data_IF_304491915662
#
_entry.id   IF_304491915662
#
_cell.length_a   1.000
_cell.length_b   1.000
_cell.length_c   1.000
_cell.angle_alpha   90.00
_cell.angle_beta   90.00
_cell.angle_gamma   90.00
#
_symmetry.space_group_name_H-M   'P 1'
#
loop_
_entity.id
_entity.type
_entity.pdbx_description
1 polymer ?
#
# COMPACT_ATOMS: atom_id res chain seq x y z
N UNK A 1 11.51 -1.53 -4.47
CA UNK A 1 11.88 -2.92 -3.79
C UNK A 1 12.89 -3.74 -4.61
N UNK A 2 13.65 -4.66 -3.66
CA UNK A 2 15.18 -4.62 -3.89
C UNK A 2 14.84 -6.59 -3.48
N UNK A 3 14.66 -7.33 -5.38
CA UNK A 3 14.50 -8.34 -5.41
C UNK A 3 16.09 -9.19 -4.22
N UNK A 4 15.87 -10.57 -4.12
CA UNK A 4 17.20 -11.39 -3.63
C UNK A 4 18.19 -10.90 -4.65
N UNK A 5 19.14 -10.19 -4.56
CA UNK A 5 20.35 -9.80 -5.74
C UNK A 5 21.36 -10.83 -5.63
N UNK A 6 21.31 -11.38 -4.23
CA UNK A 6 22.46 -12.77 -4.36
C UNK A 6 21.83 -14.10 -4.46
N UNK A 7 22.32 -15.12 -4.88
CA UNK A 7 21.67 -16.28 -4.20
C UNK A 7 22.43 -16.60 -3.13
N UNK A 8 21.48 -17.46 -2.44
CA UNK A 8 21.84 -18.30 -0.52
C UNK A 8 21.08 -19.49 -1.42
N UNK A 9 22.33 -20.50 -1.53
CA UNK A 9 22.30 -21.60 -1.25
C UNK A 9 21.87 -22.38 -0.02
N UNK A 10 20.68 -23.68 -0.13
CA UNK A 10 20.93 -24.35 1.34
C UNK A 10 20.95 -25.56 0.90
N UNK A 11 21.80 -25.91 2.15
CA UNK A 11 21.49 -27.58 1.82
C UNK A 11 20.51 -27.80 2.66
N UNK A 12 19.76 -28.79 2.29
CA UNK A 12 18.76 -29.98 3.35
C UNK A 12 19.28 -31.25 3.64
N UNK A 13 18.59 -31.84 4.74
CA UNK A 13 18.17 -33.21 5.50
C UNK A 13 16.58 -33.86 5.40
N UNK A 14 16.82 -34.88 5.09
CA UNK A 14 15.49 -35.43 4.98
C UNK A 14 16.02 -36.42 6.78
N UNK A 15 15.24 -36.60 7.45
CA UNK A 15 15.44 -37.35 8.92
C UNK A 15 13.91 -37.98 9.04
N UNK A 16 14.41 -39.71 9.01
CA UNK A 16 13.28 -40.76 8.94
C UNK A 16 12.60 -40.70 10.35
N UNK A 17 12.26 -39.85 11.10
CA UNK A 17 11.73 -40.18 12.33
C UNK A 17 9.84 -40.64 12.43
N UNK A 18 9.31 -40.89 13.55
CA UNK A 18 7.83 -41.10 13.66
C UNK A 18 7.31 -39.98 12.35
N UNK A 19 7.56 -38.33 12.45
CA UNK A 19 7.31 -37.92 11.48
C UNK A 19 8.25 -37.59 10.74
N UNK A 20 8.67 -37.93 9.22
CA UNK A 20 9.61 -37.64 8.83
C UNK A 20 9.22 -36.24 8.27
N UNK A 21 10.59 -35.52 8.38
CA UNK A 21 11.09 -34.24 8.30
C UNK A 21 12.18 -33.91 7.10
N UNK A 22 11.60 -32.62 6.50
CA UNK A 22 12.46 -31.96 5.84
C UNK A 22 13.15 -30.84 6.36
N UNK A 23 13.95 -30.94 6.64
CA UNK A 23 14.70 -29.46 7.15
C UNK A 23 16.06 -29.19 6.59
N UNK A 24 15.77 -27.58 6.64
CA UNK A 24 16.79 -27.03 5.56
C UNK A 24 17.91 -26.20 6.30
N UNK A 25 19.78 -26.47 6.58
CA UNK A 25 20.32 -27.05 7.36
C UNK A 25 21.16 -25.53 6.96
N UNK A 26 21.70 -24.94 6.54
CA UNK A 26 22.14 -23.82 5.76
C UNK A 26 21.51 -22.51 5.53
N UNK A 27 22.02 -21.26 6.24
CA UNK A 27 21.05 -20.39 6.63
C UNK A 27 21.15 -19.39 5.16
N UNK A 28 19.67 -19.31 4.64
CA UNK A 28 19.40 -18.83 3.34
C UNK A 28 17.60 -18.01 3.79
N UNK A 29 17.42 -17.63 2.09
CA UNK A 29 15.90 -16.76 2.35
C UNK A 29 15.12 -17.28 3.24
N UNK A 30 14.93 -18.80 3.00
CA UNK A 30 14.22 -19.26 4.17
C UNK A 30 14.12 -19.44 5.72
N UNK A 31 15.61 -18.65 6.30
CA UNK A 31 15.42 -18.93 7.63
C UNK A 31 15.71 -17.21 7.68
N UNK A 32 16.20 -16.38 7.03
CA UNK A 32 15.97 -14.78 7.04
C UNK A 32 14.15 -14.53 7.69
N UNK A 33 12.74 -15.40 6.66
CA UNK A 33 11.71 -15.28 6.86
C UNK A 33 11.30 -15.84 8.45
N UNK A 34 12.68 -16.65 9.27
CA UNK A 34 12.61 -16.66 10.62
C UNK A 34 13.23 -16.58 11.69
N UNK A 35 13.85 -15.66 10.99
CA UNK A 35 15.00 -14.71 12.20
C UNK A 35 14.38 -14.08 13.31
N UNK A 36 15.01 -14.13 14.50
CA UNK A 36 14.27 -13.84 15.88
C UNK A 36 14.95 -12.21 15.86
N UNK A 37 16.10 -11.80 15.25
CA UNK A 37 16.27 -10.48 15.43
C UNK A 37 15.40 -9.57 14.33
N UNK A 38 14.53 -8.86 14.82
CA UNK A 38 14.13 -8.02 14.27
C UNK A 38 14.48 -6.97 12.57
N UNK A 39 15.65 -7.09 13.23
CA UNK A 39 16.29 -6.03 12.32
C UNK A 39 17.12 -6.60 11.19
N UNK A 40 16.47 -8.04 10.59
CA UNK A 40 17.27 -8.51 9.58
C UNK A 40 16.25 -8.60 8.61
N UNK A 41 14.61 -8.57 8.96
CA UNK A 41 13.59 -8.69 8.00
C UNK A 41 12.47 -8.34 8.35
N UNK A 42 12.13 -7.49 9.53
CA UNK A 42 11.36 -6.91 10.27
C UNK A 42 10.37 -7.77 11.07
N UNK A 43 10.55 -8.95 11.60
CA UNK A 43 9.32 -9.51 12.63
C UNK A 43 9.26 -9.57 13.83
N UNK A 44 8.56 -10.22 14.59
CA UNK A 44 8.56 -10.04 15.91
C UNK A 44 9.58 -10.90 16.61
N UNK A 45 10.50 -10.34 17.53
CA UNK A 45 11.69 -10.63 18.30
C UNK A 45 11.43 -12.03 18.71
N UNK A 46 12.10 -12.92 18.24
CA UNK A 46 12.41 -14.45 18.43
C UNK A 46 11.28 -15.17 17.86
N UNK A 47 10.33 -14.69 16.50
CA UNK A 47 9.46 -15.32 15.69
C UNK A 47 9.48 -14.99 14.58
N UNK A 48 10.79 -14.08 14.04
CA UNK A 48 10.36 -13.62 12.39
C UNK A 48 9.29 -13.21 11.98
N UNK A 49 8.83 -13.62 11.02
CA UNK A 49 7.62 -13.31 10.51
C UNK A 49 6.35 -14.72 9.98
N UNK A 50 6.84 -15.51 11.24
CA UNK A 50 6.29 -16.56 11.57
C UNK A 50 6.59 -17.46 10.37
N UNK A 51 7.60 -17.50 9.59
CA UNK A 51 7.50 -18.94 8.81
C UNK A 51 8.88 -19.77 9.50
N UNK A 52 8.68 -21.17 9.12
CA UNK A 52 9.01 -22.37 9.63
C UNK A 52 10.93 -22.60 8.07
N UNK A 53 11.60 -23.34 9.18
CA UNK A 53 12.28 -24.26 8.07
C UNK A 53 12.37 -25.38 8.34
N UNK A 54 12.22 -26.27 9.19
CA UNK A 54 11.48 -26.91 9.12
C UNK A 54 10.22 -28.01 9.16
N UNK A 55 10.00 -28.88 8.16
CA UNK A 55 8.10 -29.23 7.91
C UNK A 55 8.26 -30.61 8.06
N UNK A 56 7.00 -31.18 8.43
CA UNK A 56 7.04 -32.39 8.41
C UNK A 56 5.73 -32.87 6.87
N UNK A 57 6.13 -34.32 6.74
CA UNK A 57 5.74 -34.60 5.66
C UNK A 57 4.12 -35.04 6.22
N UNK A 58 3.34 -34.17 5.22
CA UNK A 58 1.80 -34.49 5.49
C UNK A 58 1.04 -35.45 4.73
N UNK A 59 1.29 -35.46 3.17
CA UNK A 59 0.94 -35.95 2.19
C UNK A 59 1.82 -35.79 0.95
N UNK A 60 1.70 -36.92 -0.02
CA UNK A 60 2.15 -36.37 -1.35
C UNK A 60 0.54 -36.61 -2.12
N UNK A 61 0.52 -35.60 -3.26
CA UNK A 61 -0.60 -35.82 -4.70
C UNK A 61 -0.15 -35.57 -5.47
N UNK A 62 -0.25 -36.47 -6.83
CA UNK A 62 0.46 -36.78 -7.70
C UNK A 62 2.13 -36.08 -7.95
N UNK A 63 2.21 -35.10 -8.73
CA UNK A 63 3.63 -34.40 -8.42
C UNK A 63 4.24 -33.34 -7.59
N UNK A 64 2.97 -33.46 -6.17
CA UNK A 64 3.38 -32.14 -5.24
C UNK A 64 3.31 -33.24 -3.61
N UNK A 65 3.95 -32.59 -2.56
CA UNK A 65 4.58 -32.89 -1.36
C UNK A 65 3.47 -31.88 -0.86
N UNK A 66 3.26 -31.97 0.26
CA UNK A 66 2.79 -31.49 0.66
C UNK A 66 3.22 -31.36 2.45
N UNK A 67 3.58 -30.01 3.10
CA UNK A 67 4.29 -30.61 4.33
C UNK A 67 3.85 -29.26 5.31
N UNK A 68 3.92 -29.21 6.83
CA UNK A 68 3.56 -28.42 7.51
C UNK A 68 4.52 -28.47 8.37
N UNK A 69 4.87 -26.86 8.88
CA UNK A 69 5.82 -26.55 9.61
C UNK A 69 5.92 -26.95 11.36
N UNK A 70 7.31 -27.16 11.59
CA UNK A 70 7.16 -27.73 12.99
C UNK A 70 6.56 -26.68 14.12
N UNK A 71 7.27 -25.94 14.02
CA UNK A 71 7.22 -24.52 14.87
C UNK A 71 5.54 -24.10 14.96
N UNK A 72 5.31 -23.57 13.45
CA UNK A 72 4.22 -22.39 13.61
C UNK A 72 3.38 -23.16 12.60
N UNK A 73 3.20 -24.06 12.34
CA UNK A 73 2.68 -25.14 11.52
C UNK A 73 2.42 -24.15 10.11
N UNK A 74 3.26 -23.17 9.68
CA UNK A 74 3.46 -22.98 8.25
C UNK A 74 3.00 -23.93 7.11
N UNK A 75 2.58 -23.55 5.88
CA UNK A 75 2.29 -24.79 4.84
C UNK A 75 3.01 -24.32 4.20
N UNK A 76 3.94 -25.24 3.70
CA UNK A 76 4.99 -25.34 2.56
C UNK A 76 4.38 -26.48 1.67
N UNK A 77 4.13 -26.31 0.08
CA UNK A 77 3.63 -27.27 -1.39
C UNK A 77 5.31 -27.42 -1.97
N UNK A 78 5.57 -28.65 -2.00
CA UNK A 78 7.11 -28.86 -3.24
C UNK A 78 6.03 -29.32 -4.58
N UNK A 79 5.51 -28.42 -5.74
CA UNK A 79 5.26 -28.92 -6.80
C UNK A 79 6.84 -29.63 -7.67
N UNK A 80 6.79 -30.74 -8.19
CA UNK A 80 7.74 -30.71 -9.47
C UNK A 80 8.08 -30.14 -10.74
N UNK A 81 8.86 -29.32 -10.76
CA UNK A 81 9.55 -28.86 -11.62
C UNK A 81 9.23 -29.97 -12.90
N UNK A 82 8.74 -29.56 -14.37
CA UNK A 82 8.87 -29.60 -15.36
C UNK A 82 10.41 -29.35 -15.91
N UNK A 83 10.99 -30.12 -17.18
CA UNK A 83 12.36 -29.92 -17.42
C UNK A 83 12.18 -28.51 -18.46
N UNK A 84 11.27 -27.69 -18.93
CA UNK A 84 10.92 -26.54 -19.19
C UNK A 84 11.30 -25.50 -17.62
N UNK A 85 10.25 -25.59 -16.82
CA UNK A 85 10.61 -24.78 -16.32
C UNK A 85 11.82 -24.90 -15.34
N UNK A 86 12.00 -26.33 -14.52
CA UNK A 86 13.93 -25.58 -14.36
C UNK A 86 15.02 -25.00 -15.13
N UNK A 87 14.73 -25.10 -16.41
CA UNK A 87 15.97 -24.36 -17.22
C UNK A 87 15.32 -23.36 -17.06
N UNK A 88 13.91 -22.20 -17.17
CA UNK A 88 13.67 -20.93 -16.60
C UNK A 88 14.27 -20.61 -15.64
N UNK A 89 13.80 -21.57 -14.43
CA UNK A 89 14.42 -21.02 -12.99
C UNK A 89 16.05 -20.88 -13.25
N UNK A 90 16.87 -22.22 -13.62
CA UNK A 90 18.26 -21.10 -14.03
C UNK A 90 18.73 -20.65 -14.75
N UNK A 91 18.12 -20.30 -16.00
CA UNK A 91 18.24 -18.88 -16.91
C UNK A 91 17.42 -17.67 -15.73
N UNK A 92 17.16 -17.07 -14.61
CA UNK A 92 16.86 -16.33 -13.98
C UNK A 92 15.16 -15.95 -14.38
N UNK A 93 14.33 -16.64 -15.45
CA UNK A 93 13.10 -16.41 -15.35
C UNK A 93 12.14 -15.87 -14.34
N UNK A 94 12.39 -16.38 -13.48
CA UNK A 94 11.30 -16.05 -11.85
C UNK A 94 11.86 -14.43 -11.94
N UNK A 95 13.17 -14.21 -11.51
CA UNK A 95 13.51 -12.68 -11.31
C UNK A 95 13.40 -11.79 -12.93
N UNK A 96 12.91 -12.54 -14.00
CA UNK A 96 12.79 -11.76 -15.43
C UNK A 96 11.16 -11.36 -15.23
N UNK A 97 10.51 -12.30 -14.93
CA UNK A 97 8.75 -12.06 -14.55
C UNK A 97 8.61 -11.29 -13.14
N UNK A 98 9.01 -11.15 -11.86
CA UNK A 98 8.82 -10.02 -10.73
C UNK A 98 9.23 -8.89 -11.77
N UNK A 99 10.48 -8.69 -12.35
CA UNK A 99 10.72 -7.45 -13.16
C UNK A 99 9.54 -6.81 -13.82
N UNK A 100 9.66 -7.66 -14.75
CA UNK A 100 8.24 -7.62 -15.90
C UNK A 100 6.76 -7.25 -14.92
N UNK A 101 6.60 -7.79 -13.60
CA UNK A 101 5.56 -7.65 -12.98
C UNK A 101 5.74 -6.39 -12.56
N UNK A 102 7.16 -5.75 -11.54
CA UNK A 102 7.35 -4.33 -11.17
C UNK A 102 7.15 -3.00 -12.31
N UNK A 103 7.56 -3.56 -13.41
CA UNK A 103 7.65 -2.31 -14.02
C UNK A 103 6.25 -2.18 -14.85
N UNK A 104 5.47 -3.32 -15.05
CA UNK A 104 4.18 -2.99 -15.41
C UNK A 104 3.46 -2.37 -14.33
N UNK A 105 3.60 -2.62 -13.31
CA UNK A 105 2.97 -2.01 -12.12
C UNK A 105 3.39 -0.30 -12.31
N UNK A 106 4.51 0.00 -12.11
CA UNK A 106 4.78 1.16 -11.50
C UNK A 106 4.64 2.17 -13.34
N UNK A 107 4.39 1.72 -14.66
CA UNK A 107 4.03 2.31 -15.58
C UNK A 107 2.78 2.23 -16.10
N UNK A 108 1.88 1.58 -15.45
CA UNK A 108 0.49 1.67 -15.42
C UNK A 108 -0.31 1.93 -14.36
N UNK A 109 -0.82 3.17 -14.59
CA UNK A 109 -1.98 3.61 -13.13
C UNK A 109 -3.38 3.04 -13.25
N UNK A 110 -3.79 2.78 -12.56
CA UNK A 110 -5.42 2.50 -12.26
C UNK A 110 -5.71 1.33 -12.81
N UNK A 111 -5.27 0.37 -12.70
CA UNK A 111 -5.32 -1.29 -13.56
C UNK A 111 -6.96 -1.01 -13.40
N UNK A 112 -7.16 -2.31 -13.59
CA UNK A 112 -8.77 -2.60 -13.80
C UNK A 112 -9.03 -3.84 -14.79
N UNK A 113 -10.06 -4.29 -14.25
CA UNK A 113 -10.57 -5.37 -15.52
C UNK A 113 -12.05 -5.15 -15.78
N UNK A 114 -12.68 -5.75 -16.46
CA UNK A 114 -14.40 -5.47 -16.98
C UNK A 114 -14.71 -7.11 -16.26
N UNK A 115 -15.52 -6.93 -15.60
CA UNK A 115 -16.20 -8.16 -15.22
C UNK A 115 -17.69 -8.64 -14.76
N UNK A 116 -18.50 -8.93 -15.78
CA UNK A 116 -19.80 -8.97 -16.01
C UNK A 116 -20.60 -7.33 -15.99
N UNK A 117 -21.34 -7.10 -16.99
CA UNK A 117 -21.84 -5.94 -17.01
C UNK A 117 -21.32 -4.98 -17.51
N UNK A 118 -20.03 -4.74 -18.16
CA UNK A 118 -18.92 -3.75 -18.27
C UNK A 118 -18.72 -3.24 -16.86
N UNK A 119 -19.06 -3.37 -15.73
CA UNK A 119 -18.66 -2.28 -14.63
C UNK A 119 -17.00 -3.03 -14.33
N UNK A 120 -16.05 -2.27 -14.24
CA UNK A 120 -14.95 -1.62 -14.06
C UNK A 120 -14.22 -2.17 -12.44
N UNK A 121 -13.81 -3.26 -12.51
CA UNK A 121 -13.29 -3.67 -11.08
C UNK A 121 -11.74 -3.06 -10.87
N UNK A 122 -11.83 -2.49 -10.18
CA UNK A 122 -10.23 -1.78 -10.06
C UNK A 122 -9.21 -2.81 -9.23
N UNK A 123 -8.04 -3.18 -9.59
CA UNK A 123 -7.28 -3.71 -9.00
C UNK A 123 -5.86 -3.03 -8.97
N UNK A 124 -5.27 -2.95 -7.82
CA UNK A 124 -4.29 -2.36 -6.67
C UNK A 124 -3.27 -3.87 -6.87
N UNK A 125 -2.32 -3.90 -7.36
CA UNK A 125 -0.97 -4.90 -7.17
C UNK A 125 0.42 -4.27 -6.39
N UNK A 126 0.09 -4.14 -4.93
CA UNK A 126 1.12 -4.08 -4.17
C UNK A 126 2.35 -4.89 -4.13
N UNK A 127 3.36 -4.80 -5.18
CA UNK A 127 4.31 -5.61 -5.02
C UNK A 127 5.44 -5.84 -3.67
N UNK A 128 5.13 -4.38 -2.81
CA UNK A 128 6.31 -4.37 -1.59
C UNK A 128 5.60 -5.53 -0.55
N UNK A 129 4.29 -5.52 -0.18
CA UNK A 129 3.81 -5.76 0.67
C UNK A 129 3.43 -7.17 0.25
N UNK A 130 3.13 -7.25 -1.25
CA UNK A 130 2.83 -8.57 -1.65
C UNK A 130 1.29 -9.28 -1.37
N UNK A 131 1.01 -7.71 -1.99
CA UNK A 131 -0.66 -7.58 -1.83
C UNK A 131 -1.84 -7.27 -3.19
N UNK A 132 -2.10 -8.13 -3.43
CA UNK A 132 -3.42 -7.94 -4.59
C UNK A 132 -4.83 -7.39 -4.05
N UNK A 133 -5.64 -6.19 -4.18
CA UNK A 133 -6.38 -5.97 -3.66
C UNK A 133 -7.66 -5.50 -5.07
N UNK A 134 -8.41 -6.18 -4.92
CA UNK A 134 -9.75 -5.56 -5.77
C UNK A 134 -10.89 -4.58 -5.21
N UNK A 135 -11.23 -3.78 -5.81
CA UNK A 135 -11.62 -2.40 -5.70
C UNK A 135 -12.90 -2.12 -6.32
N UNK A 136 -14.35 -2.34 -6.14
CA UNK A 136 -15.79 -1.89 -7.02
C UNK A 136 -16.70 -0.61 -5.96
N UNK A 137 -17.35 -0.17 -6.77
CA UNK A 137 -18.15 0.56 -6.07
C UNK A 137 -19.75 -0.51 -5.84
N UNK A 138 -19.90 -0.19 -4.48
CA UNK A 138 -20.86 -1.13 -3.97
C UNK A 138 -22.50 -0.67 -3.92
N UNK A 139 -22.75 0.79 -4.96
CA UNK A 139 -23.75 1.77 -4.86
C UNK A 139 -24.31 2.54 -3.84
N UNK A 140 -23.55 2.50 -3.22
CA UNK A 140 -23.56 3.13 -1.87
C UNK A 140 -23.01 4.62 -1.62
N UNK A 141 -22.74 5.05 -2.18
CA UNK A 141 -21.16 6.02 -2.21
C UNK A 141 -20.06 5.58 -1.59
N UNK A 142 -19.86 4.44 -1.56
CA UNK A 142 -18.14 3.76 -1.14
C UNK A 142 -18.20 2.69 -1.84
N UNK A 143 -16.55 2.06 -1.50
CA UNK A 143 -15.77 0.87 -2.63
C UNK A 143 -16.03 -0.11 -1.61
N UNK A 144 -16.35 -1.30 -1.82
CA UNK A 144 -16.03 -2.67 -1.49
C UNK A 144 -14.79 -3.00 -1.96
N UNK A 145 -13.86 -3.67 -0.91
CA UNK A 145 -12.52 -4.18 -1.42
C UNK A 145 -12.12 -5.59 -0.99
N UNK A 146 -11.82 -6.58 -1.42
CA UNK A 146 -11.10 -7.63 -1.14
C UNK A 146 -9.64 -7.77 -1.59
N UNK A 147 -8.49 -8.24 -0.19
CA UNK A 147 -7.54 -8.59 -0.95
C UNK A 147 -6.76 -9.68 -0.68
N UNK A 148 -5.41 -10.39 -1.14
CA UNK A 148 -5.06 -11.83 -0.19
C UNK A 148 -3.56 -11.24 -0.81
N UNK A 149 -2.74 -11.98 -0.06
CA UNK A 149 -1.74 -11.28 -0.60
C UNK A 149 -1.07 -12.59 -1.76
N UNK A 150 0.29 -12.47 -2.66
CA UNK A 150 0.22 -13.42 -3.89
C UNK A 150 1.94 -13.95 -3.56
N UNK A 151 2.47 -14.17 -4.27
CA UNK A 151 3.33 -15.20 -5.07
C UNK A 151 3.87 -14.86 -6.37
N UNK A 152 4.80 -14.29 -7.51
CA UNK A 152 5.82 -14.47 -8.28
C UNK A 152 5.92 -15.79 -8.72
N UNK A 153 5.21 -16.15 -10.22
CA UNK A 153 5.44 -17.03 -10.60
C UNK A 153 6.22 -16.92 -12.19
N UNK A 154 6.88 -18.15 -12.78
CA UNK A 154 7.30 -17.84 -13.96
C UNK A 154 6.40 -17.35 -15.18
N UNK A 155 5.33 -17.72 -14.93
CA UNK A 155 4.52 -17.21 -15.85
C UNK A 155 3.29 -15.77 -15.38
N UNK A 156 3.82 -15.04 -14.17
CA UNK A 156 2.71 -13.80 -13.67
C UNK A 156 3.16 -13.87 -12.16
N UNK A 157 1.72 -13.74 -11.38
CA UNK A 157 1.32 -13.63 -10.60
C UNK A 157 0.11 -14.64 -9.75
N UNK A 158 0.72 -15.42 -8.71
CA UNK A 158 -0.87 -16.38 -8.26
C UNK A 158 -1.14 -15.98 -6.46
N UNK A 159 -2.52 -15.75 -6.41
CA UNK A 159 -2.94 -15.60 -5.02
C UNK A 159 -2.96 -16.71 -4.06
N UNK A 160 -2.61 -15.76 -3.29
CA UNK A 160 -2.61 -17.03 -1.76
C UNK A 160 -4.23 -17.78 -1.65
N UNK A 161 -5.13 -17.10 -1.86
CA UNK A 161 -6.67 -17.30 -1.90
C UNK A 161 -7.26 -16.85 -2.85
N UNK A 162 -7.91 -16.93 -3.48
CA UNK A 162 -8.95 -16.55 -4.55
C UNK A 162 -9.29 -15.90 -4.43
N UNK A 163 -9.64 -14.35 -5.19
CA UNK A 163 -10.96 -13.65 -4.60
C UNK A 163 -11.86 -13.33 -5.70
N UNK A 164 -12.87 -13.51 -4.59
CA UNK A 164 -14.25 -13.61 -4.93
C UNK A 164 -15.31 -12.15 -5.55
N UNK A 165 -15.52 -11.97 -6.66
CA UNK A 165 -16.36 -11.32 -7.11
C UNK A 165 -17.50 -11.25 -8.10
N UNK A 166 -18.60 -10.91 -6.92
CA UNK A 166 -20.29 -11.70 -7.96
C UNK A 166 -20.23 -12.73 -7.73
N UNK A 167 -19.48 -13.98 -6.87
CA UNK A 167 -19.54 -15.40 -6.89
C UNK A 167 -18.47 -15.40 -8.11
N UNK A 168 -17.58 -14.92 -8.89
CA UNK A 168 -16.65 -15.53 -9.83
C UNK A 168 -15.57 -15.36 -8.64
N UNK A 169 -14.95 -16.79 -9.29
CA UNK A 169 -13.42 -16.98 -8.85
C UNK A 169 -12.51 -16.54 -9.81
N UNK A 170 -11.02 -15.40 -8.56
CA UNK A 170 -9.86 -15.44 -9.23
C UNK A 170 -8.58 -15.52 -8.41
N UNK A 171 -7.89 -15.94 -9.33
CA UNK A 171 -7.09 -16.76 -8.17
C UNK A 171 -5.32 -16.23 -8.74
N UNK A 172 -5.38 -16.25 -9.91
CA UNK A 172 -3.93 -15.56 -10.60
C UNK A 172 -3.66 -14.44 -11.42
N UNK A 173 -3.20 -13.75 -12.10
CA UNK A 173 -3.08 -13.37 -13.54
C UNK A 173 -1.35 -13.72 -13.93
N UNK A 174 -1.67 -13.54 -15.27
CA UNK A 174 -1.03 -14.13 -16.21
C UNK A 174 -0.43 -13.19 -16.82
N UNK A 175 0.99 -13.21 -17.48
CA UNK A 175 1.56 -12.52 -17.87
C UNK A 175 1.48 -12.65 -19.59
N UNK A 176 0.90 -11.63 -20.60
CA UNK A 176 0.77 -12.14 -22.09
C UNK A 176 1.76 -11.27 -22.70
N UNK A 177 2.77 -12.04 -23.20
CA UNK A 177 4.49 -11.35 -23.72
C UNK A 177 3.88 -10.83 -24.96
N UNK A 178 3.17 -11.29 -25.61
CA UNK A 178 2.37 -10.50 -27.02
C UNK A 178 1.51 -9.27 -27.00
N UNK A 179 1.03 -9.12 -26.27
CA UNK A 179 0.23 -8.43 -25.50
C UNK A 179 0.71 -6.96 -24.87
N UNK A 180 1.84 -7.90 -23.80
CA UNK A 180 2.21 -6.99 -22.96
C UNK A 180 1.19 -6.69 -21.94
N UNK A 181 0.31 -7.14 -21.49
CA UNK A 181 -0.74 -6.82 -20.40
C UNK A 181 -0.84 -8.48 -19.43
N UNK A 182 -1.42 -7.95 -18.19
CA UNK A 182 -1.87 -8.97 -17.31
C UNK A 182 -3.22 -9.69 -18.08
N UNK A 183 -3.54 -10.86 -17.18
CA UNK A 183 -4.88 -11.26 -17.63
C UNK A 183 -5.16 -12.04 -16.89
N UNK A 184 -6.55 -12.55 -16.24
CA UNK A 184 -6.99 -13.66 -15.68
C UNK A 184 -8.17 -14.22 -16.66
N UNK A 185 -8.59 -15.62 -16.21
CA UNK A 185 -9.24 -16.86 -17.05
C UNK A 185 -10.76 -16.49 -16.15
N UNK A 186 -12.07 -15.94 -15.99
CA UNK A 186 -12.80 -16.17 -15.61
C UNK A 186 -13.93 -17.05 -16.26
N UNK A 187 -14.51 -18.29 -15.61
CA UNK A 187 -15.46 -19.42 -16.53
C UNK A 187 -15.47 -18.98 -17.80
N UNK A 188 -14.00 -19.53 -18.65
CA UNK A 188 -13.41 -19.21 -19.78
C UNK A 188 -13.26 -18.04 -20.40
N UNK A 189 -13.63 -17.16 -20.00
CA UNK A 189 -13.40 -15.74 -20.30
C UNK A 189 -11.61 -14.82 -19.98
N UNK A 190 -11.49 -14.72 -20.63
CA UNK A 190 -9.95 -13.79 -20.95
C UNK A 190 -10.48 -12.46 -20.79
N UNK A 191 -9.88 -12.25 -19.09
CA UNK A 191 -10.11 -10.67 -18.69
C UNK A 191 -8.82 -9.90 -18.23
N UNK A 192 -8.80 -8.94 -19.12
CA UNK A 192 -7.21 -8.17 -19.45
C UNK A 192 -7.03 -7.42 -18.07
N UNK A 193 -5.57 -7.00 -17.35
CA UNK A 193 -5.48 -6.17 -16.32
C UNK A 193 -5.17 -4.68 -17.06
N UNK A 194 -5.71 -3.77 -17.09
CA UNK A 194 -5.31 -2.76 -18.10
C UNK A 194 -5.42 -1.90 -17.69
N UNK A 195 -4.70 -0.54 -18.03
CA UNK A 195 -4.61 0.99 -17.04
C UNK A 195 -5.33 1.75 -17.67
N UNK A 196 -6.39 2.68 -16.36
CA UNK A 196 -7.08 3.60 -16.98
C UNK A 196 -6.68 4.60 -17.12
N UNK A 197 -6.75 6.16 -18.06
CA UNK A 197 -6.26 6.81 -18.02
C UNK A 197 -6.41 8.26 -17.05
N UNK A 198 -7.85 7.43 -16.40
CA UNK A 198 -8.50 8.50 -14.77
C UNK A 198 -8.81 7.69 -14.45
N UNK A 199 -8.56 8.07 -12.93
CA UNK A 199 -9.10 7.35 -11.99
C UNK A 199 -10.59 6.65 -12.32
N UNK A 200 -11.02 5.38 -11.69
CA UNK A 200 -12.08 4.80 -11.72
C UNK A 200 -13.17 5.01 -10.66
N UNK A 201 -12.69 5.65 -9.43
CA UNK A 201 -13.27 6.14 -8.30
C UNK A 201 -13.26 7.30 -8.02
N UNK A 202 -13.03 8.59 -7.59
CA UNK A 202 -13.35 9.81 -6.94
C UNK A 202 -12.48 9.42 -5.94
N UNK A 203 -11.81 10.35 -5.44
CA UNK A 203 -10.37 10.28 -4.17
C UNK A 203 -11.32 9.86 -3.24
N UNK A 204 -11.98 10.83 -2.61
CA UNK A 204 -12.78 10.77 -1.16
C UNK A 204 -13.23 8.99 -1.38
N UNK A 205 -13.18 7.77 -2.28
CA UNK A 205 -13.35 6.48 -1.85
C UNK A 205 -12.06 5.58 -1.84
N UNK A 206 -11.11 6.09 -2.69
CA UNK A 206 -9.71 5.91 -2.38
C UNK A 206 -8.78 5.87 -1.83
N UNK A 207 -8.87 7.56 -0.99
CA UNK A 207 -8.13 7.76 0.23
C UNK A 207 -8.10 6.80 1.62
N UNK A 208 -7.07 6.43 2.27
CA UNK A 208 -7.03 4.99 3.28
C UNK A 208 -7.13 4.06 3.19
N UNK A 209 -7.31 3.75 0.98
CA UNK A 209 -7.60 2.41 0.95
C UNK A 209 -5.81 2.53 -0.24
N UNK A 210 -6.44 3.06 -1.43
CA UNK A 210 -4.97 3.01 -2.63
C UNK A 210 -4.22 3.99 -2.10
N UNK A 211 -4.61 5.34 -1.60
CA UNK A 211 -3.45 6.37 -1.10
C UNK A 211 -3.63 6.01 0.54
N UNK A 212 -2.52 6.07 0.90
CA UNK A 212 -2.83 6.15 2.91
C UNK A 212 -2.59 7.95 3.15
N UNK A 213 -1.96 8.75 2.35
CA UNK A 213 -1.50 10.31 2.60
C UNK A 213 -1.89 11.15 1.49
N UNK A 214 -2.11 12.00 1.84
CA UNK A 214 -1.77 13.35 1.06
C UNK A 214 -0.72 14.18 1.42
N UNK A 215 0.61 14.34 0.98
CA UNK A 215 2.04 15.16 1.32
C UNK A 215 1.84 16.19 0.66
N UNK A 216 1.35 17.91 1.55
CA UNK A 216 1.44 18.84 1.30
C UNK A 216 2.81 19.66 1.01
N UNK A 217 3.31 19.55 0.13
CA UNK A 217 5.04 20.39 0.27
C UNK A 217 5.31 21.68 1.12
N UNK A 218 6.69 21.60 1.36
CA UNK A 218 6.87 22.66 1.64
C UNK A 218 7.29 24.15 1.31
N UNK A 219 6.35 25.27 0.58
CA UNK A 219 6.61 25.82 0.15
C UNK A 219 5.37 27.24 0.98
N UNK A 220 5.81 28.47 0.10
CA UNK A 220 4.52 29.37 0.17
C UNK A 220 3.74 29.82 -0.52
N UNK A 221 3.25 28.49 -2.14
CA UNK A 221 2.17 28.84 -2.65
C UNK A 221 2.74 27.52 -3.57
N UNK A 222 1.94 26.40 -4.29
CA UNK A 222 1.62 24.84 -5.17
C UNK A 222 0.70 24.70 -5.63
N UNK A 223 0.48 24.12 -6.69
CA UNK A 223 -0.64 24.19 -7.64
C UNK A 223 -1.62 23.57 -7.17
N UNK A 224 -2.96 24.40 -6.90
CA UNK A 224 -3.66 24.25 -6.30
C UNK A 224 -4.00 24.78 -4.86
N UNK A 225 -3.10 25.13 -4.77
CA UNK A 225 -3.45 26.32 -3.12
C UNK A 225 -4.25 27.55 -3.18
N UNK A 226 -5.38 27.50 -2.62
CA UNK A 226 -5.98 29.07 -2.63
C UNK A 226 -5.48 29.92 -1.90
N UNK A 227 -6.33 31.15 -1.75
CA UNK A 227 -5.20 31.94 -1.32
C UNK A 227 -5.30 32.40 0.09
N UNK A 228 -6.24 31.82 0.60
CA UNK A 228 -6.73 31.84 2.16
C UNK A 228 -5.73 30.46 2.51
N UNK A 229 -5.73 29.90 2.07
CA UNK A 229 -4.39 28.34 2.70
C UNK A 229 -3.48 29.07 2.73
N UNK A 230 -2.91 29.88 1.33
CA UNK A 230 -1.69 30.22 1.48
C UNK A 230 -1.10 31.36 2.39
N UNK A 231 -2.14 32.38 2.91
CA UNK A 231 -2.28 33.14 3.77
C UNK A 231 -1.91 32.55 4.90
N UNK A 232 -2.86 31.76 5.57
CA UNK A 232 -2.92 31.17 7.09
C UNK A 232 -1.62 30.32 6.97
N UNK A 233 -0.73 29.20 6.01
CA UNK A 233 -0.01 28.51 5.91
C UNK A 233 1.11 29.39 6.75
N UNK A 234 0.95 30.59 6.41
CA UNK A 234 2.71 31.71 6.16
C UNK A 234 2.48 31.95 7.76
N UNK A 235 0.76 32.50 7.70
CA UNK A 235 1.25 32.54 9.01
C UNK A 235 1.02 31.78 10.38
N UNK A 236 1.05 30.69 10.42
CA UNK A 236 1.11 29.77 10.84
C UNK A 236 2.74 29.19 10.96
N UNK A 237 3.65 29.54 10.02
CA UNK A 237 4.80 29.09 9.72
C UNK A 237 6.07 30.25 10.82
N UNK A 238 4.61 31.78 10.26
CA UNK A 238 5.62 32.88 11.07
C UNK A 238 5.39 32.71 12.71
N UNK A 239 4.61 32.13 13.46
CA UNK A 239 4.14 31.69 14.73
C UNK A 239 4.96 30.77 15.04
N UNK A 240 5.02 29.50 14.40
CA UNK A 240 5.74 28.69 14.62
C UNK A 240 7.72 28.86 14.87
N UNK A 241 8.13 29.64 13.64
CA UNK A 241 9.37 30.64 14.38
C UNK A 241 9.27 31.33 15.14
N UNK A 242 8.50 32.07 15.29
CA UNK A 242 8.24 33.47 16.49
C UNK A 242 8.36 32.28 17.67
N UNK A 243 8.27 31.06 18.02
CA UNK A 243 8.05 30.26 19.23
C UNK A 243 9.33 30.48 19.60
N UNK A 244 9.22 30.17 21.17
CA UNK A 244 10.20 30.04 22.13
C UNK A 244 10.94 28.41 21.75
N UNK A 245 10.59 28.21 20.94
CA UNK A 245 11.44 27.01 20.08
C UNK A 245 12.00 27.06 18.86
N UNK A 246 11.91 28.28 18.06
CA UNK A 246 12.11 29.06 16.77
C UNK A 246 11.98 27.42 15.79
N UNK A 247 11.01 27.66 15.84
CA UNK A 247 10.57 25.99 14.75
C UNK A 247 9.89 26.53 13.75
N UNK A 248 10.67 26.36 12.29
CA UNK A 248 10.39 26.04 10.96
C UNK A 248 9.14 25.21 11.06
N UNK A 249 8.19 25.18 10.23
CA UNK A 249 7.35 24.56 9.80
C UNK A 249 7.81 23.76 8.40
N UNK A 250 7.89 22.87 7.82
CA UNK A 250 8.22 22.58 7.17
C UNK A 250 6.72 21.54 6.05
N UNK A 251 6.64 20.63 5.60
CA UNK A 251 5.92 19.46 4.78
C UNK A 251 5.03 19.52 5.66
N UNK A 252 3.62 19.03 5.33
CA UNK A 252 2.55 18.29 6.26
C UNK A 252 1.88 17.15 5.71
N UNK A 253 1.59 16.15 6.08
CA UNK A 253 1.38 14.57 6.05
C UNK A 253 -0.22 14.51 6.47
N UNK A 254 -0.96 14.40 5.54
CA UNK A 254 -1.87 14.29 6.01
C UNK A 254 -2.27 12.41 6.02
N UNK A 255 -2.16 11.33 6.80
CA UNK A 255 -2.55 10.06 6.81
C UNK A 255 -3.94 9.83 7.17
N UNK A 256 -4.45 8.83 6.39
CA UNK A 256 -5.65 8.23 6.97
C UNK A 256 -5.79 6.73 6.83
N UNK A 257 -6.47 6.31 7.93
CA UNK A 257 -7.13 5.34 7.97
C UNK A 257 -8.32 5.24 8.60
N UNK A 258 -8.66 4.54 7.25
CA UNK A 258 -10.30 4.06 6.90
C UNK A 258 -11.25 3.58 7.70
N UNK A 259 -10.74 2.05 8.51
CA UNK A 259 -10.99 1.05 9.38
C UNK A 259 -11.44 1.73 10.52
N UNK A 260 -10.38 2.57 11.34
CA UNK A 260 -10.73 3.29 12.40
C UNK A 260 -11.30 4.97 12.07
N UNK A 261 -11.50 5.38 10.65
CA UNK A 261 -11.99 6.36 10.79
C UNK A 261 -11.04 7.78 11.42
N UNK A 262 -10.18 7.55 11.43
CA UNK A 262 -9.01 8.65 11.38
C UNK A 262 -8.13 9.24 10.95
N UNK A 263 -7.43 10.53 11.39
CA UNK A 263 -6.70 11.12 10.42
C UNK A 263 -5.54 11.78 11.14
N UNK A 264 -4.54 11.53 10.68
CA UNK A 264 -3.20 12.23 11.49
C UNK A 264 -2.68 13.46 10.81
N UNK A 265 -2.64 14.56 11.05
CA UNK A 265 -2.05 15.59 10.27
C UNK A 265 -0.74 15.31 11.27
N UNK A 266 0.52 15.16 10.68
CA UNK A 266 2.04 15.17 10.82
C UNK A 266 2.62 16.21 9.75
N UNK A 267 3.24 17.32 10.95
CA UNK A 267 3.83 18.37 10.27
C UNK A 267 5.07 17.90 10.79
N UNK A 268 6.43 18.12 10.07
CA UNK A 268 7.69 18.42 9.71
C UNK A 268 8.24 19.59 10.26
N UNK A 269 8.69 19.89 11.36
CA UNK A 269 8.88 20.94 12.16
C UNK A 269 11.05 20.90 12.39
N UNK A 270 11.32 21.62 11.71
CA UNK A 270 12.42 22.13 11.95
C UNK A 270 13.17 22.88 13.13
N UNK A 271 14.42 22.13 13.81
CA UNK A 271 15.41 23.54 14.85
C UNK A 271 16.72 23.48 14.47
N UNK A 272 16.69 24.32 13.64
CA UNK A 272 18.47 24.37 12.96
C UNK A 272 18.19 23.44 11.73
N UNK A 273 19.65 22.41 12.08
CA UNK A 273 19.63 21.01 11.36
C UNK A 273 18.34 19.79 11.35
N UNK A 274 17.88 19.96 12.76
CA UNK A 274 17.61 18.88 13.12
C UNK A 274 15.94 18.87 13.40
N UNK A 275 15.22 17.74 12.38
CA UNK A 275 14.13 17.39 12.34
C UNK A 275 13.55 17.04 13.47
N UNK A 276 12.20 17.31 13.33
CA UNK A 276 11.18 16.84 14.34
C UNK A 276 9.86 16.70 14.10
N UNK A 277 8.88 15.66 14.45
CA UNK A 277 7.46 16.06 14.22
C UNK A 277 6.35 16.51 15.14
N UNK A 278 5.08 17.09 15.05
CA UNK A 278 4.13 17.26 15.44
C UNK A 278 2.98 16.64 14.72
N UNK A 279 2.28 15.74 15.37
CA UNK A 279 1.55 14.93 15.57
C UNK A 279 -0.10 16.15 16.14
N UNK A 280 -1.13 16.09 15.17
CA UNK A 280 -2.53 16.24 15.29
C UNK A 280 -3.20 15.48 15.06
N UNK A 281 -3.89 14.42 16.09
CA UNK A 281 -4.74 13.20 15.49
C UNK A 281 -6.16 13.64 15.08
N UNK A 282 -7.05 13.22 14.74
CA UNK A 282 -8.38 13.48 14.48
C UNK A 282 -9.22 11.44 14.04
N UNK A 283 -10.23 12.27 14.13
CA UNK A 283 -11.14 11.23 13.92
C UNK A 283 -12.21 11.81 13.00
N UNK A 284 -13.11 11.07 11.72
CA UNK A 284 -13.53 11.59 10.87
C UNK A 284 -14.95 11.30 10.84
N UNK A 285 -15.88 11.91 10.59
CA UNK A 285 -17.61 11.34 9.65
C UNK A 285 -17.36 11.70 8.81
N UNK A 286 -17.57 11.42 7.73
CA UNK A 286 -17.62 11.48 6.03
C UNK A 286 -19.25 10.64 5.58
N UNK A 287 -19.61 11.95 4.47
CA UNK A 287 -21.08 11.75 3.82
C UNK A 287 -21.21 10.60 2.72
N UNK A 288 -21.73 10.25 1.85
CA UNK A 288 -22.06 9.26 0.61
C UNK A 288 -21.16 10.49 -0.33
N UNK A 289 -21.28 11.65 -0.26
CA UNK A 289 -20.87 12.43 -1.12
C UNK A 289 -19.34 13.26 -1.05
N UNK A 290 -18.77 12.18 -0.31
CA UNK A 290 -17.38 12.21 0.53
C UNK A 290 -17.13 13.92 0.83
N UNK A 291 -18.17 14.59 1.51
CA UNK A 291 -17.94 15.57 2.82
C UNK A 291 -17.57 14.81 4.42
N UNK A 292 -16.13 15.24 4.48
CA UNK A 292 -15.67 14.79 5.48
C UNK A 292 -15.78 16.08 6.64
N UNK A 293 -15.72 15.45 7.91
CA UNK A 293 -15.74 16.56 9.33
C UNK A 293 -14.65 15.64 9.85
N UNK A 294 -13.83 16.57 10.52
CA UNK A 294 -12.37 16.19 11.15
C UNK A 294 -12.64 16.47 12.89
N UNK A 295 -12.52 15.60 13.61
CA UNK A 295 -12.78 15.90 15.25
C UNK A 295 -11.65 16.14 15.59
N UNK A 296 -10.88 16.94 16.73
CA UNK A 296 -9.39 17.14 16.52
C UNK A 296 -9.55 16.37 18.40
N UNK A 297 -8.30 15.55 18.31
CA UNK A 297 -7.83 14.88 19.13
C UNK A 297 -6.60 15.67 20.20
N UNK A 298 -6.33 15.16 21.51
CA UNK A 298 -5.25 15.82 21.84
C UNK A 298 -3.95 15.83 21.10
N UNK A 299 -3.52 16.79 20.74
CA UNK A 299 -2.04 17.12 20.16
C UNK A 299 -1.31 15.96 20.85
N UNK A 300 0.08 15.52 19.98
CA UNK A 300 1.00 14.53 20.39
C UNK A 300 2.23 14.96 20.01
N UNK A 301 3.38 14.38 20.86
CA UNK A 301 4.91 15.11 20.71
C UNK A 301 4.57 16.33 20.95
N UNK A 302 5.71 16.74 20.25
CA UNK A 302 6.31 18.45 19.77
C UNK A 302 4.76 19.61 19.43
N UNK A 303 3.86 18.54 18.93
CA UNK A 303 2.37 19.23 18.80
C UNK A 303 1.72 20.04 19.54
N UNK A 304 1.49 19.49 20.58
CA UNK A 304 1.34 20.29 21.88
C UNK A 304 2.14 21.30 22.32
N UNK A 305 3.24 21.79 21.57
CA UNK A 305 4.57 22.71 22.41
C UNK A 305 4.09 24.10 21.35
N UNK A 306 3.04 23.85 20.58
CA UNK A 306 2.76 24.87 18.96
C UNK A 306 1.35 24.71 18.65
N UNK A 307 0.54 24.22 19.71
CA UNK A 307 -0.58 24.43 19.23
C UNK A 307 -1.27 25.69 18.93
N UNK A 308 -0.78 26.76 19.35
CA UNK A 308 -1.46 28.25 19.37
C UNK A 308 -0.85 28.62 17.73
N UNK A 309 0.28 28.31 17.86
CA UNK A 309 1.27 28.48 16.26
C UNK A 309 0.39 28.08 15.34
N UNK A 310 -0.23 26.95 15.32
CA UNK A 310 -0.51 26.65 14.25
C UNK A 310 -2.05 26.29 14.42
N UNK A 311 -2.72 27.25 14.96
CA UNK A 311 -3.99 27.42 15.13
C UNK A 311 -4.60 27.61 14.14
N UNK A 312 -4.31 28.57 12.72
CA UNK A 312 -4.72 28.92 11.85
C UNK A 312 -4.79 27.69 10.50
N UNK A 313 -4.53 27.12 10.92
CA UNK A 313 -4.58 26.09 10.23
C UNK A 313 -5.50 24.61 10.45
N UNK A 314 -5.29 24.73 12.01
CA UNK A 314 -6.06 23.33 12.88
C UNK A 314 -7.04 24.21 13.19
N UNK A 315 -7.18 24.95 14.33
CA UNK A 315 -8.52 24.88 15.37
C UNK A 315 -9.21 26.26 14.50
N UNK A 316 -8.83 26.60 13.46
CA UNK A 316 -9.79 27.90 12.68
C UNK A 316 -9.96 27.41 11.46
N UNK A 317 -9.67 26.29 10.85
CA UNK A 317 -10.27 25.72 10.03
C UNK A 317 -10.56 24.36 9.22
N UNK A 318 -9.47 23.27 9.39
CA UNK A 318 -9.84 21.31 9.47
C UNK A 318 -10.46 21.33 11.04
N UNK A 319 -10.80 22.15 11.93
CA UNK A 319 -11.31 21.52 12.85
C UNK A 319 -12.65 22.05 12.59
N UNK A 320 -13.29 23.22 12.21
CA UNK A 320 -14.47 23.63 12.21
C UNK A 320 -15.04 23.76 10.84
N UNK A 321 -14.01 23.45 9.74
CA UNK A 321 -14.87 22.96 8.50
C UNK A 321 -15.19 21.77 8.14
N UNK A 322 -15.78 21.56 6.72
CA UNK A 322 -15.83 20.41 6.26
C UNK A 322 -15.59 20.07 4.64
N UNK A 323 -14.96 19.33 4.79
CA UNK A 323 -14.40 19.37 3.36
C UNK A 323 -14.39 18.33 2.36
N UNK A 324 -14.14 18.53 1.27
CA UNK A 324 -13.98 17.30 0.31
C UNK A 324 -13.02 17.02 -0.27
N UNK A 325 -12.70 15.50 -0.31
CA UNK A 325 -11.39 15.16 -0.55
C UNK A 325 -11.40 14.49 -2.53
N UNK A 326 -10.69 15.31 -2.99
CA UNK A 326 -10.56 15.49 -5.07
C UNK A 326 -9.35 15.61 -5.38
N UNK A 327 -9.31 14.81 -6.72
CA UNK A 327 -7.87 15.08 -7.31
C UNK A 327 -8.28 16.15 -7.75
N UNK A 328 -6.80 16.57 -8.12
CA UNK A 328 -6.25 17.83 -8.76
C UNK A 328 -5.11 17.48 -9.51
N UNK A 329 -5.05 17.84 -10.79
CA UNK A 329 -3.97 17.21 -11.71
C UNK A 329 -3.50 18.76 -12.08
N UNK A 330 -2.21 19.05 -11.92
CA UNK A 330 -0.88 19.69 -12.04
C UNK A 330 -1.40 20.32 -13.13
N UNK A 331 -1.35 22.02 -13.03
CA UNK A 331 -1.65 22.31 -15.15
C UNK A 331 -0.36 22.48 -15.66
N UNK A 332 0.39 22.33 -15.19
CA UNK A 332 1.96 22.57 -15.75
C UNK A 332 2.65 20.80 -15.87
N UNK A 333 2.58 20.12 -14.76
CA UNK A 333 3.36 19.02 -15.04
C UNK A 333 2.66 17.45 -15.18
N UNK A 334 1.12 17.85 -15.66
CA UNK A 334 0.22 16.82 -15.59
C UNK A 334 -0.03 15.67 -14.15
N UNK A 335 1.08 16.19 -13.17
CA UNK A 335 1.22 14.72 -12.17
C UNK A 335 -0.80 15.40 -11.43
N UNK A 336 -0.89 14.31 -11.07
CA UNK A 336 -2.09 13.85 -10.07
C UNK A 336 -1.93 14.08 -8.86
N UNK A 337 -2.66 15.00 -8.30
CA UNK A 337 -2.72 15.52 -6.55
C UNK A 337 -3.48 15.13 -5.94
N UNK A 338 -3.64 15.27 -4.45
CA UNK A 338 -4.41 15.09 -3.90
C UNK A 338 -5.40 16.45 -3.01
N UNK A 339 -6.31 16.63 -3.27
CA UNK A 339 -6.59 18.38 -2.77
C UNK A 339 -7.80 18.21 -1.63
N UNK A 340 -7.74 18.65 -0.53
CA UNK A 340 -8.62 19.23 0.26
C UNK A 340 -9.41 20.43 -0.17
N UNK A 341 -10.82 20.36 -0.35
CA UNK A 341 -11.26 21.72 0.16
C UNK A 341 -12.28 22.03 0.59
N UNK A 342 -12.37 23.06 1.81
CA UNK A 342 -13.11 23.49 2.38
C UNK A 342 -14.90 23.91 1.61
N UNK A 343 -15.81 23.67 2.15
CA UNK A 343 -16.88 23.95 2.00
C UNK A 343 -17.59 25.11 2.55
N UNK A 344 -17.10 25.56 3.50
CA UNK A 344 -17.30 26.99 4.32
C UNK A 344 -16.50 27.67 4.06
N UNK A 345 -15.43 27.89 3.53
CA UNK A 345 -14.19 28.09 3.22
C UNK A 345 -13.42 27.91 1.71
N UNK A 346 -14.14 28.51 0.39
CA UNK A 346 -14.00 28.10 -0.70
C UNK A 346 -12.09 28.05 -1.42
N UNK A 347 -11.37 29.30 -0.88
CA UNK A 347 -10.33 29.44 -1.07
C UNK A 347 -9.53 28.90 0.32
N UNK A 348 -9.90 28.47 1.42
CA UNK A 348 -8.88 27.30 1.79
C UNK A 348 -9.18 26.14 1.30
N UNK A 349 -8.14 26.15 -0.03
CA UNK A 349 -7.84 24.75 -0.77
C UNK A 349 -6.42 24.52 -0.66
N UNK A 350 -6.11 23.25 -0.31
CA UNK A 350 -4.90 22.42 -0.59
C UNK A 350 -4.44 21.73 -1.31
N UNK A 351 -3.42 21.31 -1.83
CA UNK A 351 -2.98 19.83 -2.33
C UNK A 351 -1.62 19.27 -2.24
N UNK A 352 -1.32 18.23 -2.39
CA UNK A 352 -0.29 17.29 -2.10
C UNK A 352 0.07 16.13 -2.89
N UNK A 353 1.20 15.52 -2.87
CA UNK A 353 1.24 14.17 -3.56
C UNK A 353 0.22 13.19 -2.54
N UNK A 354 -0.05 12.38 -3.69
CA UNK A 354 -0.72 11.06 -2.84
C UNK A 354 0.40 9.80 -2.76
N UNK A 355 0.25 9.61 -1.77
CA UNK A 355 1.69 8.28 -1.07
C UNK A 355 0.54 7.28 -1.17
#
# INVERSE_FOLDING_TARGET
YDPAAESMESTYKVKAFQNPTLSFDTYSYMHILADPNPNTFGGVAGWGVYSDFEFTFDKQVGDSIMLTGKLLNSKLILVKATAAEQKSFNEKGLLKSIQTSVDYVDNNNNLYFSIVDAIKVQTSINYVSKVVTLIWDNGSGSVTTVSTGFAFTLTGIRFKEPLIYKGKSISELTWDPIKGVYFTTVDGTRLEIIASPTSLYPLHLLIGIQYSAIIVPNGTTYPGWGSEFVTRRASAAAATLASAYRLRLDRMIFSFNTINNTMVLTADIYQNANRFVGDWPYTFTKTTAGVYKFTAGSPTGNASLIVNEMAPLTTQRINTDTFTLAYFTNPTTGEILGQFRSVQNPNFTFSGSLQ
#
